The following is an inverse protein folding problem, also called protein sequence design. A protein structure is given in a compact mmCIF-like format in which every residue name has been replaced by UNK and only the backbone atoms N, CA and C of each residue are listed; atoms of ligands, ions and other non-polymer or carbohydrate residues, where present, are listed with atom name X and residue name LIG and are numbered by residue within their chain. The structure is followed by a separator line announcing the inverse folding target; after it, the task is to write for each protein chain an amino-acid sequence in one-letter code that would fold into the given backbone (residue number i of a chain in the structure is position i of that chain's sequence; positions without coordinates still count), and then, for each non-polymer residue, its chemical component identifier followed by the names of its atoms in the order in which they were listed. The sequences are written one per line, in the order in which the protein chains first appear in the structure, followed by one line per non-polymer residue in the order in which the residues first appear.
data_IF_471411031900
#
_entry.id   IF_471411031900
#
_cell.length_a   1.000
_cell.length_b   1.000
_cell.length_c   1.000
_cell.angle_alpha   90.00
_cell.angle_beta   90.00
_cell.angle_gamma   90.00
#
_symmetry.space_group_name_H-M   'P 1'
#
loop_
_entity.id
_entity.type
_entity.pdbx_description
1 polymer ?
#
# COMPACT_ATOMS: atom_id res chain seq x y z
N UNK A 1 -21.41 -30.46 -8.51
CA UNK A 1 -20.59 -29.60 -8.34
C UNK A 1 -21.20 -28.43 -6.79
N UNK A 2 -21.06 -28.63 -5.73
CA UNK A 2 -21.42 -27.53 -5.08
C UNK A 2 -19.84 -26.72 -4.39
N UNK A 3 -20.52 -25.35 -4.51
CA UNK A 3 -19.77 -24.61 -4.23
C UNK A 3 -20.00 -24.28 -2.75
N UNK A 4 -18.49 -24.34 -1.49
CA UNK A 4 -18.83 -24.11 -0.78
C UNK A 4 -18.66 -22.25 -0.14
N UNK A 5 -19.54 -21.61 -0.28
CA UNK A 5 -20.62 -20.39 -0.50
C UNK A 5 -19.38 -19.06 0.13
N UNK A 6 -19.09 -19.32 1.30
CA UNK A 6 -18.48 -18.40 2.15
C UNK A 6 -17.31 -17.91 2.44
N UNK A 7 -16.28 -19.47 2.80
CA UNK A 7 -15.21 -19.10 2.55
C UNK A 7 -14.09 -18.86 1.79
N UNK A 8 -14.21 -19.13 0.82
CA UNK A 8 -13.75 -18.66 -0.86
C UNK A 8 -13.31 -17.10 -0.86
N UNK A 9 -14.42 -16.36 -0.16
CA UNK A 9 -14.94 -15.36 -0.38
C UNK A 9 -13.58 -14.23 -0.28
N UNK A 10 -13.08 -15.05 0.80
CA UNK A 10 -11.93 -13.26 1.38
C UNK A 10 -11.14 -13.08 0.39
N UNK A 11 -10.39 -14.19 -0.33
CA UNK A 11 -9.61 -14.25 -1.60
C UNK A 11 -9.74 -13.46 -3.00
N UNK A 12 -10.83 -13.69 -3.21
CA UNK A 12 -11.66 -13.40 -3.90
C UNK A 12 -11.92 -11.67 -4.23
N UNK A 13 -12.55 -11.25 -3.05
CA UNK A 13 -12.12 -10.40 -2.33
C UNK A 13 -11.40 -9.40 -2.66
N UNK A 14 -9.93 -10.31 -1.38
CA UNK A 14 -8.59 -9.39 -1.46
C UNK A 14 -8.02 -9.31 -3.28
N UNK A 15 -8.34 -10.06 -3.87
CA UNK A 15 -7.91 -9.96 -5.33
C UNK A 15 -8.41 -9.12 -6.15
N UNK A 16 -10.05 -8.40 -5.66
CA UNK A 16 -10.86 -7.74 -6.42
C UNK A 16 -9.97 -6.15 -5.81
N UNK A 17 -9.58 -6.58 -4.59
CA UNK A 17 -9.02 -4.72 -3.94
C UNK A 17 -7.79 -4.44 -4.13
N UNK A 18 -6.92 -4.98 -5.62
CA UNK A 18 -5.86 -5.08 -5.91
C UNK A 18 -6.19 -3.83 -6.66
N UNK A 19 -7.30 -4.01 -7.62
CA UNK A 19 -7.57 -2.90 -8.40
C UNK A 19 -8.10 -1.90 -8.32
N UNK A 20 -8.86 -2.06 -6.94
CA UNK A 20 -9.58 -0.97 -6.12
C UNK A 20 -8.74 0.09 -6.22
N UNK A 21 -9.06 1.62 -6.41
CA UNK A 21 -8.13 2.81 -6.72
C UNK A 21 -8.52 3.61 -5.64
N UNK A 22 -6.77 4.42 -5.29
CA UNK A 22 -6.81 5.26 -4.39
C UNK A 22 -5.87 6.34 -5.01
N UNK A 23 -6.64 7.63 -4.86
CA UNK A 23 -6.16 9.29 -5.41
C UNK A 23 -4.81 9.10 -4.22
N UNK A 24 -4.17 9.91 -5.63
CA UNK A 24 -2.68 10.47 -4.66
C UNK A 24 -2.98 11.82 -4.49
N UNK A 25 -2.62 12.04 -2.90
CA UNK A 25 -2.70 12.79 -2.24
C UNK A 25 -1.26 14.22 -3.11
N UNK A 26 -0.59 13.78 -3.99
CA UNK A 26 0.40 14.88 -4.06
C UNK A 26 -0.07 15.33 -5.90
N UNK A 27 -0.54 14.14 -6.31
CA UNK A 27 -0.70 14.43 -8.24
C UNK A 27 -2.08 14.64 -8.45
N UNK A 28 -3.38 14.19 -7.37
CA UNK A 28 -4.61 13.98 -7.18
C UNK A 28 -4.68 12.79 -8.82
N UNK A 29 -3.96 12.18 -9.27
CA UNK A 29 -4.17 10.96 -10.03
C UNK A 29 -4.86 9.77 -8.97
N UNK A 30 -6.19 9.02 -9.89
CA UNK A 30 -6.77 7.60 -9.51
C UNK A 30 -5.72 6.26 -9.45
N UNK A 31 -5.11 6.15 -8.20
CA UNK A 31 -4.11 5.03 -9.19
C UNK A 31 -4.39 3.55 -8.46
N UNK A 32 -4.59 2.63 -9.20
CA UNK A 32 -4.57 0.96 -8.46
C UNK A 32 -3.87 0.82 -7.58
N UNK A 33 -4.62 0.30 -6.47
CA UNK A 33 -4.15 -0.07 -5.15
C UNK A 33 -2.68 -0.97 -5.61
N UNK A 34 -2.74 -1.92 -6.52
CA UNK A 34 -1.20 -2.83 -6.45
C UNK A 34 -0.15 -2.11 -7.36
N UNK A 35 -0.73 -0.93 -7.78
CA UNK A 35 0.51 -0.25 -8.53
C UNK A 35 0.99 1.61 -7.81
N UNK A 36 0.66 1.32 -6.55
CA UNK A 36 0.60 2.76 -5.88
C UNK A 36 2.00 3.31 -4.80
N UNK A 37 2.35 2.50 -4.40
CA UNK A 37 3.84 2.56 -4.30
C UNK A 37 4.69 2.68 -4.75
N UNK A 38 4.36 1.89 -5.51
CA UNK A 38 4.90 2.19 -7.13
C UNK A 38 5.19 3.57 -7.68
N UNK A 39 4.29 4.26 -8.30
CA UNK A 39 3.29 5.26 -8.14
C UNK A 39 3.77 6.28 -7.63
N UNK A 40 4.18 5.96 -6.01
CA UNK A 40 4.34 7.50 -4.98
C UNK A 40 6.10 7.41 -5.19
N UNK A 41 7.09 6.98 -5.71
CA UNK A 41 8.10 7.20 -5.70
C UNK A 41 8.29 8.27 -6.99
N UNK A 42 8.30 7.77 -8.27
CA UNK A 42 7.91 7.93 -9.07
C UNK A 42 7.56 9.88 -9.35
N UNK A 43 5.79 9.52 -8.63
CA UNK A 43 5.33 10.60 -8.09
C UNK A 43 6.16 12.08 -7.72
N UNK A 44 7.02 11.37 -6.54
CA UNK A 44 7.30 12.05 -5.60
C UNK A 44 8.81 13.07 -6.45
N UNK A 45 9.40 12.01 -7.00
CA UNK A 45 10.54 13.07 -7.90
C UNK A 45 10.19 13.83 -9.02
N UNK A 46 8.66 13.26 -9.72
CA UNK A 46 8.39 14.29 -10.73
C UNK A 46 8.10 15.86 -10.43
N UNK A 47 7.40 15.92 -9.40
CA UNK A 47 6.90 16.88 -8.59
C UNK A 47 7.86 17.81 -7.49
N UNK A 48 8.93 17.39 -7.82
CA UNK A 48 9.96 17.42 -6.81
C UNK A 48 9.55 17.50 -4.96
N UNK A 49 8.49 16.87 -4.63
CA UNK A 49 8.33 16.73 -3.28
C UNK A 49 9.09 16.93 -2.16
N UNK A 50 9.07 17.59 -1.00
CA UNK A 50 10.07 17.02 0.33
C UNK A 50 9.82 15.52 1.02
N UNK A 51 11.10 15.26 0.59
CA UNK A 51 11.21 14.02 1.57
C UNK A 51 9.82 13.66 3.00
N UNK A 52 9.33 14.33 3.66
CA UNK A 52 8.53 13.85 4.57
C UNK A 52 6.91 14.03 3.96
N UNK A 53 6.97 14.63 2.53
CA UNK A 53 5.66 14.25 2.19
C UNK A 53 5.51 13.15 1.81
N UNK A 54 6.65 12.78 0.79
CA UNK A 54 6.76 11.36 0.05
C UNK A 54 6.50 10.43 1.40
N UNK A 55 7.03 10.13 2.36
CA UNK A 55 6.93 9.72 3.35
C UNK A 55 6.00 9.28 4.41
N UNK A 56 4.93 10.68 3.93
CA UNK A 56 3.32 10.68 4.54
C UNK A 56 2.72 9.96 4.13
N UNK A 57 2.47 10.18 2.58
CA UNK A 57 1.80 9.18 1.72
C UNK A 57 2.51 7.76 1.50
N UNK A 58 3.65 7.75 1.47
CA UNK A 58 3.89 5.92 1.36
C UNK A 58 3.21 5.80 2.92
N UNK A 59 3.50 6.04 3.97
CA UNK A 59 3.25 5.49 5.64
C UNK A 59 1.40 5.58 5.46
N UNK A 60 0.90 6.50 4.87
CA UNK A 60 -0.63 6.50 4.94
C UNK A 60 -1.02 5.64 3.86
N UNK A 61 -0.60 5.46 2.82
CA UNK A 61 -0.80 3.65 2.15
C UNK A 61 -0.56 2.56 2.81
N UNK A 62 0.40 2.36 3.30
CA UNK A 62 0.73 1.11 4.44
C UNK A 62 -0.08 1.13 5.34
N UNK A 63 -0.41 2.10 6.05
CA UNK A 63 -1.30 1.95 7.03
C UNK A 63 -2.72 1.84 6.69
N UNK A 64 -2.94 1.83 5.53
CA UNK A 64 -4.50 2.03 5.05
C UNK A 64 -5.40 0.69 5.26
N UNK A 65 -6.64 0.32 5.06
CA UNK A 65 -7.53 -0.63 5.20
C UNK A 65 -7.07 -1.40 4.41
N UNK A 66 -6.88 -1.50 2.72
CA UNK A 66 -6.67 -2.35 2.19
C UNK A 66 -4.88 -3.20 2.48
N UNK A 67 -4.10 -2.26 2.62
CA UNK A 67 -2.58 -2.99 3.15
C UNK A 67 -3.27 -4.25 4.30
N UNK A 68 -3.39 -3.31 5.30
CA UNK A 68 -3.98 -4.66 6.33
C UNK A 68 -4.70 -5.88 5.81
N UNK A 69 -5.44 -5.22 5.15
CA UNK A 69 -6.15 -6.80 4.83
C UNK A 69 -5.45 -7.31 3.88
N UNK A 70 -4.75 -7.22 3.01
CA UNK A 70 -3.73 -7.89 2.06
C UNK A 70 -2.94 -8.76 2.85
N UNK A 71 -2.59 -8.01 3.87
CA UNK A 71 -1.63 -8.34 4.72
C UNK A 71 -2.11 -9.64 5.60
N UNK A 72 -3.01 -9.20 6.30
CA UNK A 72 -4.00 -10.33 7.26
C UNK A 72 -4.33 -11.42 5.81
N UNK A 73 -4.89 -11.66 4.95
CA UNK A 73 -5.39 -12.29 4.10
C UNK A 73 -4.39 -13.37 3.47
N UNK A 74 -3.50 -13.03 2.96
CA UNK A 74 -2.13 -13.78 2.84
C UNK A 74 -1.70 -14.78 3.87
N UNK A 75 -1.38 -14.20 5.01
CA UNK A 75 -1.09 -14.80 6.36
C UNK A 75 -2.27 -16.13 6.52
N UNK A 76 -3.26 -15.91 6.20
CA UNK A 76 -4.24 -16.95 6.29
C UNK A 76 -4.54 -17.75 5.26
N UNK A 77 -4.26 -17.33 3.86
CA UNK A 77 -3.67 -18.26 2.92
C UNK A 77 -3.06 -19.27 3.13
N UNK A 78 -1.91 -18.78 3.48
CA UNK A 78 -0.39 -19.40 3.89
C UNK A 78 -0.85 -20.53 4.83
N UNK A 79 -1.06 -20.21 5.95
CA UNK A 79 -1.89 -20.62 7.19
C UNK A 79 -2.56 -22.03 6.90
N UNK A 80 -3.53 -21.57 6.22
CA UNK A 80 -4.52 -22.71 5.84
C UNK A 80 -3.82 -23.71 4.48
N UNK A 81 -3.16 -23.45 3.99
CA UNK A 81 -2.30 -23.95 2.57
C UNK A 81 -1.82 -24.87 3.35
N UNK A 82 -0.77 -24.41 3.98
CA UNK A 82 0.57 -25.21 5.44
C UNK A 82 -0.05 -26.35 6.01
N UNK A 83 -1.64 -25.66 6.84
CA UNK A 83 -2.27 -26.79 7.29
C UNK A 83 -3.19 -27.89 6.37
N UNK A 84 -3.18 -27.95 5.21
CA UNK A 84 -3.63 -28.99 4.81
C UNK A 84 -2.31 -29.90 4.11
N UNK A 85 -1.30 -28.85 3.56
CA UNK A 85 -0.59 -29.85 3.32
C UNK A 85 -0.22 -30.92 4.11
N UNK A 86 0.63 -30.31 5.03
CA UNK A 86 0.59 -31.55 6.65
C UNK A 86 -0.25 -32.45 6.82
N UNK A 87 -1.12 -31.64 6.82
CA UNK A 87 -2.83 -33.00 7.05
C UNK A 87 -2.93 -34.22 6.09
N UNK A 88 -2.16 -33.86 4.73
CA UNK A 88 -1.86 -34.46 4.01
C UNK A 88 -1.14 -35.69 3.90
N UNK A 89 0.00 -35.27 4.20
CA UNK A 89 1.42 -35.80 3.67
C UNK A 89 2.36 -35.10 4.93
N UNK A 90 2.81 -35.89 5.57
CA UNK A 90 3.21 -36.10 7.04
C UNK A 90 4.67 -35.04 6.71
N UNK A 91 5.56 -35.69 5.49
CA UNK A 91 6.48 -35.20 5.05
C UNK A 91 6.44 -33.54 5.11
N UNK A 92 5.49 -32.85 4.76
CA UNK A 92 4.98 -31.47 4.70
C UNK A 92 4.89 -30.64 6.20
N UNK A 93 5.16 -31.48 7.34
CA UNK A 93 4.87 -30.74 8.70
C UNK A 93 6.35 -29.70 8.31
N UNK A 94 7.14 -29.62 7.54
CA UNK A 94 8.16 -28.56 7.68
C UNK A 94 7.71 -27.20 7.13
N UNK A 95 6.14 -27.37 6.33
CA UNK A 95 5.51 -26.09 5.84
C UNK A 95 4.39 -25.63 6.72
N UNK A 96 4.46 -26.13 7.89
CA UNK A 96 3.36 -25.78 9.31
C UNK A 96 4.11 -25.02 9.89
N UNK A 97 3.86 -23.40 9.84
CA UNK A 97 4.29 -22.50 10.72
C UNK A 97 4.01 -22.97 12.51
N UNK A 98 4.87 -22.78 13.33
CA UNK A 98 4.88 -23.39 14.85
C UNK A 98 5.40 -22.06 15.63
N UNK A 99 4.62 -22.03 16.68
CA UNK A 99 5.18 -21.16 17.70
C UNK A 99 5.18 -22.17 19.16
N UNK A 100 4.64 -23.25 18.76
CA UNK A 100 4.15 -24.30 20.42
C UNK A 100 5.00 -25.41 20.53
N UNK A 101 5.43 -25.69 19.55
CA UNK A 101 6.38 -26.92 19.72
C UNK A 101 7.86 -26.73 20.14
N UNK A 102 8.28 -27.31 21.53
CA UNK A 102 9.24 -27.17 21.88
C UNK A 102 10.86 -27.36 21.03
N UNK A 103 10.42 -28.66 20.44
CA UNK A 103 11.73 -29.28 19.32
C UNK A 103 11.34 -29.59 17.77
N UNK A 104 12.11 -29.19 16.99
CA UNK A 104 11.81 -29.68 15.36
C UNK A 104 11.21 -31.10 15.93
N UNK A 105 11.81 -31.86 16.44
CA UNK A 105 11.53 -33.48 16.08
C UNK A 105 9.81 -33.70 16.91
N UNK A 106 9.39 -32.93 18.01
CA UNK A 106 7.99 -32.75 18.43
C UNK A 106 6.98 -32.37 17.10
N UNK A 107 7.58 -30.65 16.64
CA UNK A 107 7.16 -30.38 15.53
C UNK A 107 6.83 -31.81 14.36
N UNK A 108 7.81 -32.08 13.64
CA UNK A 108 7.82 -33.25 12.53
C UNK A 108 6.67 -34.00 12.96
N UNK A 109 6.83 -34.46 14.22
CA UNK A 109 5.84 -35.86 14.74
C UNK A 109 3.86 -35.08 14.55
N UNK A 110 4.02 -33.80 14.57
CA UNK A 110 1.97 -33.10 14.63
C UNK A 110 1.99 -32.52 15.42
N UNK A 111 3.02 -32.83 16.72
CA UNK A 111 2.89 -32.03 17.72
C UNK A 111 1.95 -30.81 18.13
N UNK A 112 1.69 -30.16 16.85
CA UNK A 112 1.19 -28.40 16.72
C UNK A 112 -0.16 -28.82 15.96
N UNK A 113 -0.27 -29.53 15.49
CA UNK A 113 -1.23 -30.03 14.13
C UNK A 113 -2.60 -29.94 14.89
N UNK A 114 -3.34 -29.83 16.13
CA UNK A 114 -4.40 -29.94 16.55
C UNK A 114 -5.12 -28.52 16.89
N UNK A 115 -4.12 -27.52 16.99
CA UNK A 115 -4.14 -26.42 17.08
C UNK A 115 -4.59 -25.24 15.81
N UNK A 116 -4.52 -26.52 14.85
CA UNK A 116 -5.18 -25.43 14.05
C UNK A 116 -4.62 -24.19 13.06
N UNK A 117 -3.36 -24.03 13.38
CA UNK A 117 -2.27 -22.31 12.94
C UNK A 117 -3.22 -21.38 14.21
N UNK A 118 -3.90 -21.69 15.21
CA UNK A 118 -4.63 -20.61 15.73
C UNK A 118 -3.16 -19.87 16.47
N UNK A 119 -2.72 -20.55 17.40
CA UNK A 119 -1.14 -19.34 18.23
C UNK A 119 -0.39 -18.97 16.88
N UNK A 120 -0.05 -19.44 15.76
CA UNK A 120 1.10 -19.10 14.98
C UNK A 120 -0.18 -17.66 14.34
N UNK A 121 -0.74 -18.05 13.85
CA UNK A 121 -2.21 -16.67 13.82
C UNK A 121 -2.29 -15.55 14.56
N UNK A 122 -2.59 -15.93 15.70
CA UNK A 122 -2.42 -15.02 16.88
C UNK A 122 -1.18 -14.12 16.67
N UNK A 123 0.26 -14.80 16.56
CA UNK A 123 1.26 -13.70 16.92
C UNK A 123 1.79 -13.43 15.31
N UNK A 124 1.39 -13.87 14.69
CA UNK A 124 1.98 -13.37 13.39
C UNK A 124 1.18 -12.44 13.12
N UNK A 125 -0.52 -12.53 13.24
CA UNK A 125 -1.20 -11.85 12.74
C UNK A 125 -1.25 -10.41 13.96
N UNK A 126 -0.92 -10.42 14.89
CA UNK A 126 -0.62 -9.37 15.96
C UNK A 126 0.53 -8.45 15.34
N UNK A 127 1.55 -8.97 15.18
CA UNK A 127 2.92 -8.54 14.42
C UNK A 127 2.64 -7.87 13.27
N UNK A 128 1.80 -8.49 12.11
CA UNK A 128 1.29 -7.19 11.64
C UNK A 128 0.44 -6.37 11.87
N UNK A 129 -0.58 -6.55 12.62
CA UNK A 129 -1.82 -5.44 13.23
C UNK A 129 -0.12 -4.13 13.38
N UNK A 130 0.68 -4.78 14.42
CA UNK A 130 1.99 -3.61 15.00
C UNK A 130 2.92 -2.85 14.06
N UNK A 131 2.83 -3.60 13.18
CA UNK A 131 3.76 -3.26 11.56
C UNK A 131 2.95 -1.74 11.00
N UNK A 132 1.42 -2.08 10.90
CA UNK A 132 0.89 -0.92 10.03
C UNK A 132 0.05 -0.20 10.85
N UNK A 133 0.37 -0.42 11.86
CA UNK A 133 0.20 0.79 13.68
C UNK A 133 1.75 1.67 13.15
N UNK A 134 2.86 1.29 13.17
CA UNK A 134 3.81 2.00 13.13
C UNK A 134 3.93 2.84 12.14
N UNK A 135 3.88 2.32 10.76
CA UNK A 135 3.50 3.12 9.35
C UNK A 135 2.28 4.03 9.93
N UNK A 136 1.22 3.73 10.43
CA UNK A 136 0.08 4.64 11.24
C UNK A 136 0.96 5.98 11.86
N UNK A 137 1.57 5.41 12.61
CA UNK A 137 1.96 6.30 13.54
C UNK A 137 3.17 7.80 12.83
N UNK A 138 4.03 6.63 12.11
CA UNK A 138 4.99 7.35 11.29
C UNK A 138 4.32 8.56 10.03
N UNK A 139 2.99 8.06 9.42
CA UNK A 139 2.52 8.42 8.77
C UNK A 139 1.64 10.01 9.58
N UNK A 140 1.14 9.94 10.95
CA UNK A 140 0.83 10.90 11.58
C UNK A 140 2.04 12.19 11.75
N UNK A 141 3.24 11.13 12.86
CA UNK A 141 4.51 12.49 12.52
C UNK A 141 4.94 13.31 11.34
N UNK A 142 4.72 12.46 9.98
CA UNK A 142 5.08 13.41 8.69
C UNK A 142 3.83 14.32 8.53
N UNK A 143 2.75 13.60 8.69
CA UNK A 143 1.86 14.93 8.63
C UNK A 143 2.02 15.92 8.90
N UNK A 144 2.14 15.92 10.82
CA UNK A 144 2.80 17.14 11.54
C UNK A 144 4.18 17.38 10.97
N UNK A 145 5.44 17.10 10.35
CA UNK A 145 6.26 17.75 9.88
C UNK A 145 5.62 18.53 8.88
N UNK A 146 4.96 18.15 7.58
CA UNK A 146 4.55 18.75 6.48
C UNK A 146 3.80 20.07 7.33
N UNK A 147 3.15 19.91 7.97
CA UNK A 147 2.00 20.84 8.27
C UNK A 147 2.58 22.46 9.25
N UNK A 148 4.02 21.41 9.97
CA UNK A 148 5.32 22.83 10.49
C UNK A 148 5.56 23.50 9.20
N UNK A 149 6.06 22.79 8.61
CA UNK A 149 6.86 23.57 7.13
C UNK A 149 6.16 24.46 6.81
N UNK A 150 4.62 24.10 6.08
CA UNK A 150 3.80 24.99 5.18
C UNK A 150 3.51 26.16 5.96
N UNK A 151 3.17 25.81 7.89
CA UNK A 151 3.38 27.51 8.38
C UNK A 151 4.88 28.44 8.32
N UNK A 152 5.86 27.83 8.29
CA UNK A 152 7.02 28.79 8.05
C UNK A 152 7.12 29.40 6.64
N UNK A 153 6.64 28.51 5.54
CA UNK A 153 6.51 29.05 4.37
C UNK A 153 5.70 30.19 3.99
N UNK A 154 4.27 30.01 4.79
CA UNK A 154 3.58 31.15 4.87
C UNK A 154 3.58 32.37 5.40
N UNK A 155 4.81 32.49 5.78
CA UNK A 155 5.58 33.56 6.98
C UNK A 155 6.91 33.98 5.98
N UNK A 156 7.04 33.14 5.38
CA UNK A 156 8.48 33.61 4.46
C UNK A 156 8.18 34.23 3.52
N UNK A 157 7.27 34.19 2.89
CA UNK A 157 6.76 34.81 1.46
C UNK A 157 6.26 36.47 1.95
N UNK A 158 5.75 36.45 3.16
CA UNK A 158 5.29 37.99 3.64
C UNK A 158 6.19 39.15 3.95
N UNK A 159 7.65 39.04 4.25
CA UNK A 159 8.49 39.48 4.38
C UNK A 159 9.43 40.40 2.87
N UNK A 160 9.32 39.76 1.99
CA UNK A 160 10.19 40.20 0.78
C UNK A 160 10.08 41.45 0.39
N UNK A 161 9.02 42.09 0.35
CA UNK A 161 8.51 43.22 0.04
C UNK A 161 8.50 44.76 0.92
N UNK A 162 9.13 45.04 1.98
CA UNK A 162 9.32 46.00 3.13
C UNK A 162 9.41 46.81 2.60
N UNK A 163 10.45 47.05 1.71
CA UNK A 163 11.24 48.14 1.61
C UNK A 163 12.79 48.03 0.42
N UNK A 164 12.50 48.53 -0.79
CA UNK A 164 13.44 48.54 -1.77
C UNK A 164 13.70 49.65 -1.97
N UNK A 165 13.54 51.02 -1.19
CA UNK A 165 13.88 52.23 -1.29
C UNK A 165 15.30 52.68 -0.56
N UNK A 166 16.10 53.46 -1.05
CA UNK A 166 17.59 53.92 -0.64
C UNK A 166 17.21 54.53 0.37
N UNK A 167 17.78 54.36 2.11
CA UNK A 167 17.04 55.54 2.60
C UNK A 167 18.13 57.08 2.53
N UNK A 168 17.77 58.56 3.07
CA UNK A 168 18.50 59.77 2.77
C UNK A 168 19.19 59.70 4.24
N UNK A 169 19.98 58.86 4.87
CA UNK A 169 20.79 59.36 5.62
C UNK A 169 21.29 58.23 6.72
N UNK A 170 22.31 58.22 7.55
CA UNK A 170 22.46 56.89 8.28
C UNK A 170 22.23 57.10 9.59
N UNK A 171 21.43 58.19 9.98
CA UNK A 171 20.87 58.13 11.23
C UNK A 171 18.77 56.94 11.01
N UNK A 172 18.69 57.48 9.80
CA UNK A 172 17.11 56.60 9.69
C UNK A 172 17.88 55.18 9.20
N UNK A 173 18.59 54.62 8.59
CA UNK A 173 19.29 53.52 8.35
C UNK A 173 19.62 52.56 9.90
N UNK A 174 19.92 53.52 11.03
CA UNK A 174 19.91 52.72 12.44
C UNK A 174 18.47 52.30 12.61
N UNK A 175 17.52 53.55 12.37
CA UNK A 175 16.50 53.50 12.81
C UNK A 175 15.60 52.12 12.07
N UNK A 176 15.86 52.24 10.82
CA UNK A 176 15.49 51.11 10.14
C UNK A 176 15.65 49.73 10.88
N UNK A 177 17.12 49.65 10.76
CA UNK A 177 17.28 48.29 11.46
C UNK A 177 16.82 48.25 12.60
N UNK A 178 16.51 48.52 13.60
CA UNK A 178 16.09 48.49 14.46
C UNK A 178 14.83 47.88 14.36
N UNK A 179 13.74 49.05 13.58
CA UNK A 179 12.43 48.39 13.25
C UNK A 179 12.40 46.89 12.99
N UNK A 180 13.40 46.75 11.71
CA UNK A 180 13.19 45.13 11.01
C UNK A 180 13.64 44.33 11.97
N UNK A 181 14.26 44.71 12.87
CA UNK A 181 15.20 43.79 13.90
C UNK A 181 13.75 43.32 14.90
N UNK A 182 12.64 44.41 15.11
CA UNK A 182 11.68 44.13 15.95
C UNK A 182 10.46 43.49 15.40
N UNK A 183 9.99 43.78 13.98
CA UNK A 183 9.64 43.36 12.98
C UNK A 183 9.89 41.57 12.95
N UNK A 184 11.05 41.33 12.64
CA UNK A 184 11.50 40.08 12.97
C UNK A 184 11.55 38.96 13.89
N UNK A 185 11.30 39.80 15.15
CA UNK A 185 11.45 39.11 16.18
C UNK A 185 9.99 38.80 16.58
N UNK A 186 8.79 39.54 16.44
CA UNK A 186 6.97 39.57 16.43
C UNK A 186 7.47 38.63 15.72
N UNK A 187 7.34 38.17 14.68
CA UNK A 187 7.17 37.37 13.86
C UNK A 187 7.55 35.74 14.06
N UNK A 188 9.00 35.66 13.85
CA UNK A 188 9.12 35.08 14.74
C UNK A 188 8.66 34.29 15.78
N UNK A 189 8.32 34.83 17.25
CA UNK A 189 7.25 34.66 18.22
C UNK A 189 5.95 34.34 17.78
N UNK A 190 5.72 34.71 16.47
CA UNK A 190 4.16 34.46 16.04
C UNK A 190 4.06 32.98 15.40
N UNK A 191 5.22 32.62 14.01
CA UNK A 191 5.49 31.69 13.63
C UNK A 191 5.59 30.40 15.10
N UNK A 192 6.31 30.72 15.91
CA UNK A 192 6.60 29.52 17.09
C UNK A 192 5.31 29.83 18.08
N UNK A 193 4.07 30.11 17.91
CA UNK A 193 2.92 29.90 18.88
C UNK A 193 2.42 29.62 17.86
N UNK A 194 2.16 29.91 16.65
CA UNK A 194 1.36 28.50 15.45
C UNK A 194 1.91 27.65 15.71
N UNK A 195 3.14 27.29 15.56
CA UNK A 195 3.62 25.84 15.74
C UNK A 195 3.27 25.16 16.90
N UNK A 196 3.10 25.73 17.91
CA UNK A 196 2.90 25.01 19.60
C UNK A 196 1.26 24.95 19.51
N UNK A 197 0.33 26.01 18.72
CA UNK A 197 -0.67 25.19 18.99
C UNK A 197 -0.91 23.99 17.89
N UNK A 198 -0.48 23.97 16.90
CA UNK A 198 -0.64 23.40 15.58
C UNK A 198 0.09 22.11 16.45
N UNK A 199 1.15 21.57 16.66
CA UNK A 199 1.46 20.54 17.46
C UNK A 199 0.30 19.83 18.57
N UNK A 200 0.31 21.29 19.39
CA UNK A 200 -0.67 20.10 20.57
C UNK A 200 -2.00 20.06 19.67
N UNK A 201 -2.64 20.79 19.39
CA UNK A 201 -4.11 20.27 18.35
C UNK A 201 -3.67 18.56 17.93
N UNK A 202 -2.24 18.29 16.89
CA UNK A 202 -2.17 17.42 16.26
C UNK A 202 -1.63 16.27 16.85
N UNK A 203 -1.39 16.24 18.37
CA UNK A 203 -1.12 15.29 18.98
C UNK A 203 -2.22 14.87 19.54
N UNK A 204 -3.27 15.37 20.01
CA UNK A 204 -4.58 14.93 20.81
C UNK A 204 -5.07 14.61 19.78
N UNK A 205 -5.37 14.98 18.41
CA UNK A 205 -5.47 14.24 17.51
C UNK A 205 -5.58 13.00 17.05
N UNK A 206 -3.82 13.25 16.94
CA UNK A 206 -3.22 11.95 16.93
C UNK A 206 -3.34 10.95 17.75
N UNK A 207 -3.70 10.77 19.19
CA UNK A 207 -4.01 9.84 20.23
C UNK A 207 -5.48 9.32 20.01
N UNK A 208 -6.23 10.06 19.65
CA UNK A 208 -7.70 9.32 19.11
C UNK A 208 -7.86 8.26 17.79
N UNK A 209 -6.99 9.09 17.26
CA UNK A 209 -6.84 8.19 15.36
C UNK A 209 -6.43 6.70 16.12
N UNK A 210 -5.10 6.72 16.52
CA UNK A 210 -4.63 5.63 17.00
C UNK A 210 -4.79 4.64 17.43
N UNK A 211 -6.06 4.87 18.31
CA UNK A 211 -7.19 4.05 19.36
C UNK A 211 -7.89 3.27 18.09
N UNK A 212 -8.67 4.35 17.25
CA UNK A 212 -9.36 3.77 16.17
C UNK A 212 -8.77 3.35 15.53
N UNK A 213 -7.78 3.59 14.94
CA UNK A 213 -6.86 2.42 14.36
C UNK A 213 -6.45 1.14 14.90
N UNK A 214 -6.19 0.95 15.73
CA UNK A 214 -5.59 -0.33 16.75
C UNK A 214 -7.08 -0.99 16.97
N UNK A 215 -8.30 -0.46 17.27
CA UNK A 215 -9.61 -1.18 17.16
C UNK A 215 -9.74 -1.87 15.81
N UNK A 216 -9.68 -1.30 14.90
CA UNK A 216 -9.98 -1.80 13.64
C UNK A 216 -9.47 -2.81 12.98
N UNK A 217 -8.12 -2.57 13.27
CA UNK A 217 -6.97 -3.48 12.74
C UNK A 217 -7.29 -4.96 13.90
N UNK A 218 -7.50 -4.75 14.90
CA UNK A 218 -7.51 -5.86 15.89
C UNK A 218 -9.30 -6.16 15.38
N UNK A 219 -9.88 -6.01 15.08
CA UNK A 219 -11.40 -6.13 15.26
C UNK A 219 -11.38 -7.11 14.08
N UNK A 220 -10.23 -6.93 12.88
CA UNK A 220 -9.86 -7.45 11.52
C UNK A 220 -9.33 -9.06 11.19
N UNK A 221 -8.20 -8.70 12.47
CA UNK A 221 -7.22 -9.66 13.07
C UNK A 221 -7.67 -10.78 13.65
N UNK A 222 -8.91 -10.77 14.60
CA UNK A 222 -9.51 -11.55 15.44
C UNK A 222 -10.08 -12.03 14.46
N UNK A 223 -10.83 -11.08 13.51
CA UNK A 223 -12.09 -12.08 12.36
C UNK A 223 -11.50 -13.01 12.38
N UNK A 224 -10.24 -12.55 11.30
CA UNK A 224 -9.50 -13.61 10.20
C UNK A 224 -8.86 -14.74 10.48
N UNK A 225 -8.40 -15.08 12.31
CA UNK A 225 -8.11 -16.09 12.83
C UNK A 225 -8.99 -16.92 13.31
N UNK A 226 -10.15 -16.30 13.96
CA UNK A 226 -11.61 -17.22 13.81
C UNK A 226 -12.42 -17.56 12.70
N UNK A 227 -12.07 -17.34 11.52
CA UNK A 227 -12.61 -17.58 10.54
C UNK A 227 -11.76 -18.74 9.63
N UNK A 228 -10.39 -18.27 9.86
CA UNK A 228 -9.35 -19.13 9.59
C UNK A 228 -9.41 -20.89 10.39
N UNK A 229 -9.30 -20.79 11.68
CA UNK A 229 -9.40 -21.82 12.41
C UNK A 229 -10.82 -22.89 12.22
N UNK A 230 -11.87 -22.32 12.31
CA UNK A 230 -13.21 -22.55 11.72
C UNK A 230 -13.11 -23.52 10.57
N UNK A 231 -12.55 -22.47 9.65
CA UNK A 231 -12.39 -23.27 7.70
C UNK A 231 -11.23 -24.19 8.00
N UNK A 232 -10.31 -24.78 8.80
CA UNK A 232 -9.31 -25.80 8.96
C UNK A 232 -10.46 -26.67 9.47
N UNK A 233 -10.65 -26.76 10.35
CA UNK A 233 -11.19 -27.23 11.60
C UNK A 233 -12.56 -28.12 10.62
N UNK A 234 -13.37 -27.38 9.76
CA UNK A 234 -14.11 -28.19 8.71
C UNK A 234 -14.04 -28.97 7.88
N UNK A 235 -12.77 -28.76 7.56
CA UNK A 235 -12.11 -28.94 5.52
C UNK A 235 -10.65 -30.29 6.34
N UNK A 236 -10.42 -30.05 7.46
CA UNK A 236 -9.22 -30.83 7.53
C UNK A 236 -9.29 -32.97 7.53
N UNK A 237 -10.58 -32.92 7.92
CA UNK A 237 -10.72 -34.35 7.74
C UNK A 237 -11.55 -34.15 6.46
N UNK A 238 -11.89 -33.89 5.36
CA UNK A 238 -12.80 -34.34 4.00
C UNK A 238 -12.24 -35.00 2.98
N UNK A 239 -13.08 -35.96 2.69
CA UNK A 239 -12.38 -36.71 1.68
C UNK A 239 -11.94 -36.26 0.49
N UNK A 240 -12.13 -34.80 0.03
CA UNK A 240 -11.52 -34.07 -1.19
C UNK A 240 -11.02 -33.15 -0.49
N UNK A 241 -9.99 -33.39 0.46
CA UNK A 241 -9.31 -32.54 0.88
C UNK A 241 -8.12 -32.31 0.15
N UNK A 242 -7.52 -33.55 -0.86
CA UNK A 242 -6.62 -33.05 -1.43
C UNK A 242 -7.19 -31.83 -3.14
N UNK A 243 -8.51 -31.93 -3.36
CA UNK A 243 -9.04 -31.17 -4.09
C UNK A 243 -9.11 -29.29 -4.09
N UNK A 244 -9.95 -29.73 -2.53
CA UNK A 244 -9.94 -28.22 -2.04
C UNK A 244 -8.70 -27.61 -1.77
N UNK A 245 -7.32 -28.07 -1.60
CA UNK A 245 -6.07 -27.67 -1.25
C UNK A 245 -5.64 -27.55 -3.24
N UNK A 246 -5.42 -28.46 -3.95
CA UNK A 246 -4.90 -28.01 -5.03
C UNK A 246 -5.90 -26.86 -6.01
N UNK A 247 -7.03 -26.41 -5.31
CA UNK A 247 -8.20 -25.01 -5.64
C UNK A 247 -7.46 -23.85 -5.38
N UNK A 248 -7.21 -24.08 -3.43
CA UNK A 248 -6.78 -23.38 -3.32
C UNK A 248 -5.13 -22.25 -3.78
N UNK A 249 -3.98 -23.35 -3.90
CA UNK A 249 -3.27 -23.48 -4.65
C UNK A 249 -3.31 -22.39 -6.17
N UNK A 250 -4.08 -23.03 -6.61
CA UNK A 250 -4.45 -22.39 -8.18
C UNK A 250 -5.18 -21.17 -8.29
N UNK A 251 -5.46 -20.37 -7.22
CA UNK A 251 -6.41 -19.49 -7.04
C UNK A 251 -5.97 -18.83 -5.77
N UNK A 252 -4.44 -18.53 -5.86
CA UNK A 252 -3.80 -18.11 -4.65
C UNK A 252 -3.73 -16.37 -4.89
N UNK A 253 -3.82 -15.20 -3.23
CA UNK A 253 -3.94 -14.33 -3.12
C UNK A 253 -1.86 -13.43 -4.03
N UNK A 254 -1.38 -14.61 -3.36
CA UNK A 254 -0.03 -14.42 -4.01
C UNK A 254 0.26 -14.17 -5.34
N UNK A 255 -0.34 -15.33 -6.12
CA UNK A 255 0.18 -15.31 -7.44
C UNK A 255 -0.41 -14.06 -8.21
N UNK A 256 -1.75 -13.62 -7.42
CA UNK A 256 -2.62 -12.30 -7.90
C UNK A 256 -1.92 -11.25 -8.20
N UNK A 257 -1.00 -10.98 -6.88
CA UNK A 257 -0.21 -10.02 -6.92
C UNK A 257 1.54 -9.72 -7.54
N UNK A 258 1.39 -10.89 -8.07
CA UNK A 258 2.82 -11.55 -8.81
C UNK A 258 2.35 -10.97 -10.37
N UNK A 259 1.33 -11.19 -10.99
CA UNK A 259 0.84 -11.10 -12.11
C UNK A 259 1.32 -9.95 -12.61
N UNK A 260 1.88 -9.82 -13.35
CA UNK A 260 2.50 -8.69 -14.48
C UNK A 260 1.42 -8.87 -15.43
N UNK A 261 0.45 -7.93 -15.91
CA UNK A 261 -0.47 -8.04 -16.55
C UNK A 261 -0.04 -8.40 -17.87
N UNK A 262 0.10 -9.15 -18.57
CA UNK A 262 0.19 -10.29 -19.51
C UNK A 262 -0.87 -9.33 -20.58
N UNK A 263 -0.83 -9.01 -21.73
CA UNK A 263 -2.04 -8.35 -22.82
C UNK A 263 -2.50 -9.12 -22.68
N UNK A 264 -4.44 -8.77 -22.51
CA UNK A 264 -5.19 -9.29 -22.77
C UNK A 264 -5.36 -9.92 -23.83
N UNK A 265 -4.92 -11.18 -24.54
CA UNK A 265 -5.03 -11.29 -26.06
C UNK A 265 -6.66 -11.14 -26.36
N UNK A 266 -7.03 -9.83 -27.14
CA UNK A 266 -7.85 -9.53 -27.61
C UNK A 266 -9.32 -10.65 -28.02
N UNK A 267 -10.33 -10.87 -27.12
CA UNK A 267 -10.77 -11.83 -27.91
C UNK A 267 -11.81 -11.81 -29.69
N UNK A 268 -11.44 -11.80 -30.30
CA UNK A 268 -11.55 -11.30 -31.87
C UNK A 268 -13.10 -11.61 -31.43
N UNK A 269 -13.82 -10.42 -31.20
CA UNK A 269 -14.99 -10.39 -31.65
C UNK A 269 -15.39 -10.30 -33.50
N UNK A 270 -16.62 -11.63 -33.63
CA UNK A 270 -16.80 -11.91 -34.67
C UNK A 270 -17.67 -10.78 -35.15
N UNK A 271 -16.58 -10.32 -36.73
CA UNK A 271 -17.14 -9.46 -37.40
C UNK A 271 -18.58 -9.82 -38.05
N UNK A 272 -19.48 -9.07 -37.31
CA UNK A 272 -20.43 -8.59 -38.26
C UNK A 272 -19.95 -8.06 -39.92
N UNK A 273 -20.48 -8.25 -40.84
CA UNK A 273 -20.38 -7.94 -41.91
C UNK A 273 -20.83 -6.87 -42.35
N UNK A 274 -20.56 -6.18 -43.08
CA UNK A 274 -20.84 -4.79 -43.72
C UNK A 274 -20.54 -5.15 -45.19
N UNK A 275 -22.18 -5.49 -45.76
CA UNK A 275 -22.33 -5.22 -47.40
C UNK A 275 -21.25 -4.67 -48.33
N UNK A 276 -21.34 -5.27 -49.36
CA UNK A 276 -20.42 -5.51 -50.53
C UNK A 276 -20.96 -3.56 -51.22
N UNK A 277 -19.91 -3.07 -51.60
CA UNK A 277 -19.87 -1.76 -52.81
C UNK A 277 -18.44 -1.89 -53.78
N UNK A 278 -18.97 -2.36 -54.54
CA UNK A 278 -17.42 -2.62 -55.74
C UNK A 278 -16.98 -1.47 -56.33
N UNK A 279 -15.43 -1.74 -57.16
CA UNK A 279 -14.38 -0.83 -56.61
C UNK A 279 -14.28 0.24 -57.89
N UNK A 280 -13.42 1.12 -57.86
CA UNK A 280 -12.72 2.17 -58.74
C UNK A 280 -11.41 1.67 -58.50
N UNK A 281 -10.65 1.28 -59.53
CA UNK A 281 -9.45 1.10 -60.18
C UNK A 281 -8.60 2.67 -59.79
N UNK A 282 -7.47 2.39 -59.63
CA UNK A 282 -6.11 2.79 -60.17
C UNK A 282 -4.77 2.61 -59.38
N UNK A 283 -4.58 1.78 -60.46
CA UNK A 283 -2.99 1.44 -60.89
C UNK A 283 -1.83 2.43 -60.47
N UNK A 284 -0.55 2.34 -59.89
CA UNK A 284 0.29 2.41 -60.53
C UNK A 284 1.36 1.95 -59.30
N UNK A 285 2.57 1.59 -59.47
CA UNK A 285 4.32 1.60 -59.42
C UNK A 285 4.56 1.90 -58.39
N UNK A 286 5.17 0.72 -57.67
CA UNK A 286 6.63 0.09 -57.78
C UNK A 286 7.18 0.42 -56.56
N UNK A 287 8.50 -0.24 -56.32
CA UNK A 287 9.26 -1.05 -55.55
C UNK A 287 10.76 -0.11 -54.44
N UNK A 288 10.49 -0.08 -53.28
CA UNK A 288 12.70 0.07 -53.48
C UNK A 288 12.33 -1.00 -51.85
N UNK A 289 13.08 -1.92 -51.70
CA UNK A 289 14.16 -2.91 -51.15
C UNK A 289 15.14 -2.27 -50.27
N UNK A 290 15.44 -2.11 -49.12
CA UNK A 290 16.66 -2.76 -48.42
C UNK A 290 17.79 -1.83 -49.00
N UNK A 291 18.87 -2.09 -47.53
CA UNK A 291 19.13 -2.75 -46.33
C UNK A 291 19.51 -1.93 -44.88
N UNK A 292 19.78 -2.45 -44.68
CA UNK A 292 20.52 -2.30 -43.04
C UNK A 292 22.05 -1.66 -42.85
N UNK A 293 22.13 -0.81 -41.88
CA UNK A 293 23.73 -1.16 -41.56
C UNK A 293 23.71 -0.54 -40.07
N UNK A 294 24.38 -1.66 -38.95
CA UNK A 294 24.87 -1.17 -37.83
C UNK A 294 25.78 -0.40 -37.88
N UNK A 295 26.20 0.39 -37.14
CA UNK A 295 27.27 1.06 -36.10
C UNK A 295 27.06 1.33 -34.95
N UNK A 296 28.19 1.07 -33.94
CA UNK A 296 28.63 1.10 -32.82
C UNK A 296 29.23 2.29 -32.29
N UNK A 297 29.25 2.86 -31.41
CA UNK A 297 30.22 3.92 -30.81
C UNK A 297 30.11 5.14 -30.97
N UNK A 298 29.78 5.55 -29.67
CA UNK A 298 30.88 5.98 -28.23
C UNK A 298 30.14 5.83 -27.05
#
# INVERSE_FOLDING_TARGET
RQRHPLQERYVEEAIKELKYVTECSICKKIIENKKFLEHIKECAQKFNVSFDKEAMVENQFRASRFSTNQSLALLRERMEIGHFEATLDKGKMTCLDCTLCPTLQYHLDGGCIEDNQRQTFKEEGARTVQWQLSHFIDACHYEMQVGLQEIEDNFEDSTKNLFDEPSLGILMDIQRIEILAEIDRNKEQEIQKQKNEYTAKKQKETIIKINQFQDRANKMYLRYMKEMVEYIKTNKNKNNLAEILEFRKRNSLQDAKNEVEKPKRGRRSRRTEPLIFDPIDLDSSGPFRVPNSSIILS
#
